data_IF_276880346598
#
_entry.id   IF_276880346598
#
_cell.length_a   1.000
_cell.length_b   1.000
_cell.length_c   1.000
_cell.angle_alpha   90.00
_cell.angle_beta   90.00
_cell.angle_gamma   90.00
#
_symmetry.space_group_name_H-M   'P 1'
#
loop_
_entity.id
_entity.type
_entity.pdbx_description
1 polymer ?
#
# COMPACT_ATOMS: atom_id res chain seq x y z
N UNK A 1 -92.89 -15.56 17.94
CA UNK A 1 -91.99 -16.46 16.95
C UNK A 1 -90.76 -16.84 16.89
N UNK A 2 -89.68 -17.20 18.09
CA UNK A 2 -88.05 -16.94 17.46
C UNK A 2 -88.24 -16.84 15.70
N UNK A 3 -86.75 -16.40 15.25
CA UNK A 3 -85.47 -16.56 15.99
C UNK A 3 -84.52 -15.63 15.34
N UNK A 4 -83.66 -15.27 16.70
CA UNK A 4 -82.19 -15.51 17.00
C UNK A 4 -81.38 -16.25 15.77
N UNK A 5 -80.45 -15.32 15.36
CA UNK A 5 -79.23 -15.65 15.03
C UNK A 5 -78.30 -14.76 14.74
N UNK A 6 -77.53 -14.04 15.63
CA UNK A 6 -76.04 -13.52 15.16
C UNK A 6 -74.79 -14.82 15.75
N UNK A 7 -73.50 -15.10 15.24
CA UNK A 7 -73.23 -13.69 14.34
C UNK A 7 -72.41 -14.71 12.68
N UNK A 8 -71.48 -14.00 12.57
CA UNK A 8 -70.02 -14.76 11.84
C UNK A 8 -69.17 -13.51 11.48
N UNK A 9 -68.26 -13.56 11.73
CA UNK A 9 -66.36 -13.07 11.50
C UNK A 9 -66.56 -13.55 10.41
N UNK A 10 -66.47 -12.48 9.64
CA UNK A 10 -64.84 -12.81 8.43
C UNK A 10 -63.92 -11.49 8.27
N UNK A 11 -62.71 -12.36 9.11
CA UNK A 11 -61.89 -11.51 9.62
C UNK A 11 -61.06 -11.20 8.10
N UNK A 12 -60.48 -10.40 7.81
CA UNK A 12 -60.01 -10.12 6.73
C UNK A 12 -58.37 -10.75 6.55
N UNK A 13 -58.58 -11.64 6.04
CA UNK A 13 -57.02 -12.60 5.65
C UNK A 13 -56.98 -12.71 4.20
N UNK A 14 -55.97 -11.72 3.53
CA UNK A 14 -55.14 -11.83 2.21
C UNK A 14 -54.64 -10.27 1.94
N UNK A 15 -53.60 -10.00 2.95
CA UNK A 15 -53.27 -8.99 2.41
C UNK A 15 -51.22 -9.42 2.58
N UNK A 16 -50.96 -10.04 3.40
CA UNK A 16 -49.85 -10.64 4.29
C UNK A 16 -48.51 -11.52 3.10
N UNK A 17 -48.90 -11.83 1.82
CA UNK A 17 -48.57 -12.56 1.02
C UNK A 17 -47.46 -11.84 -0.23
N UNK A 18 -48.51 -10.50 -0.99
CA UNK A 18 -47.78 -9.80 -1.73
C UNK A 18 -46.84 -9.29 -1.33
N UNK A 19 -47.07 -8.30 0.01
CA UNK A 19 -45.84 -7.65 0.41
C UNK A 19 -44.33 -8.25 0.96
N UNK A 20 -44.30 -9.32 1.47
CA UNK A 20 -43.21 -10.33 1.17
C UNK A 20 -42.29 -10.57 0.17
N UNK A 21 -42.95 -11.05 -0.77
CA UNK A 21 -42.36 -10.93 -2.33
C UNK A 21 -41.99 -9.82 -2.81
N UNK A 22 -42.37 -8.57 -2.23
CA UNK A 22 -42.05 -7.16 -3.27
C UNK A 22 -41.13 -6.71 -2.29
N UNK A 23 -41.07 -7.07 -0.67
CA UNK A 23 -39.72 -6.57 0.23
C UNK A 23 -38.42 -7.14 -0.13
N UNK A 24 -38.54 -8.35 -0.50
CA UNK A 24 -37.51 -8.94 -1.03
C UNK A 24 -37.09 -8.31 -2.17
N UNK A 25 -37.32 -8.12 -3.24
CA UNK A 25 -37.03 -7.48 -4.33
C UNK A 25 -36.65 -6.52 -4.31
N UNK A 26 -37.36 -5.19 -3.14
CA UNK A 26 -36.98 -4.23 -3.22
C UNK A 26 -35.14 -3.84 -1.81
N UNK A 27 -35.12 -4.96 -1.11
CA UNK A 27 -34.35 -5.03 -0.14
C UNK A 27 -32.99 -5.66 -1.07
N UNK A 28 -33.33 -6.59 -2.24
CA UNK A 28 -32.18 -6.79 -2.83
C UNK A 28 -31.69 -5.56 -4.03
N UNK A 29 -32.43 -4.98 -4.51
CA UNK A 29 -32.07 -3.55 -5.24
C UNK A 29 -31.61 -2.64 -4.61
N UNK A 30 -32.08 -2.71 -3.78
CA UNK A 30 -31.39 -1.48 -2.49
C UNK A 30 -30.06 -2.02 -2.27
N UNK A 31 -29.94 -2.79 -2.13
CA UNK A 31 -28.83 -3.79 -1.52
C UNK A 31 -27.73 -3.39 -2.64
N UNK A 32 -27.96 -3.94 -3.48
CA UNK A 32 -26.96 -3.85 -4.46
C UNK A 32 -26.55 -2.40 -5.36
N UNK A 33 -27.68 -1.82 -5.09
CA UNK A 33 -27.55 0.25 -5.23
C UNK A 33 -26.37 0.69 -4.51
N UNK A 34 -26.57 0.06 -2.92
CA UNK A 34 -25.42 0.59 -1.78
C UNK A 34 -24.14 -0.12 -1.76
N UNK A 35 -24.05 -1.36 -2.26
CA UNK A 35 -22.87 -1.91 -2.34
C UNK A 35 -22.56 -1.64 -3.67
N UNK A 36 -22.65 -0.76 -4.81
CA UNK A 36 -22.09 -0.42 -5.75
C UNK A 36 -21.53 1.49 -6.21
N UNK A 37 -22.93 1.78 -4.83
CA UNK A 37 -22.31 3.18 -4.25
C UNK A 37 -21.08 2.87 -3.11
N UNK A 38 -20.90 2.27 -2.24
CA UNK A 38 -19.82 2.04 -1.81
C UNK A 38 -18.37 1.36 -2.40
N UNK A 39 -19.00 0.85 -3.66
CA UNK A 39 -17.93 0.49 -4.85
C UNK A 39 -17.29 1.42 -5.40
N UNK A 40 -18.53 2.26 -5.73
CA UNK A 40 -17.85 3.87 -6.07
C UNK A 40 -17.16 4.81 -5.87
N UNK A 41 -17.72 5.29 -4.39
CA UNK A 41 -17.31 5.69 -3.30
C UNK A 41 -15.80 5.34 -3.06
N UNK A 42 -15.89 4.01 -2.63
CA UNK A 42 -14.06 3.48 -2.47
C UNK A 42 -13.01 3.69 -3.19
N UNK A 43 -13.59 3.55 -4.89
CA UNK A 43 -12.91 3.96 -5.84
C UNK A 43 -12.34 5.50 -6.29
N UNK A 44 -13.31 6.28 -5.76
CA UNK A 44 -13.11 7.56 -5.90
C UNK A 44 -11.76 8.02 -4.78
N UNK A 45 -12.17 7.58 -3.25
CA UNK A 45 -11.02 7.65 -2.60
C UNK A 45 -9.80 6.84 -2.94
N UNK A 46 -9.96 5.90 -3.45
CA UNK A 46 -8.53 5.63 -3.73
C UNK A 46 -7.51 6.42 -4.54
N UNK A 47 -8.01 6.85 -6.21
CA UNK A 47 -8.28 7.45 -7.53
C UNK A 47 -7.85 8.60 -6.57
N UNK A 48 -7.99 9.54 -6.03
CA UNK A 48 -8.06 10.65 -5.68
C UNK A 48 -6.81 10.30 -4.36
N UNK A 49 -6.93 9.90 -3.76
CA UNK A 49 -5.42 9.13 -2.84
C UNK A 49 -4.07 8.82 -3.55
N UNK A 50 -4.47 8.42 -4.59
CA UNK A 50 -3.29 8.31 -5.17
C UNK A 50 -2.87 9.68 -5.98
N UNK A 51 -3.90 10.23 -6.49
CA UNK A 51 -3.91 11.45 -7.19
C UNK A 51 -2.99 12.18 -6.19
N UNK A 52 -3.54 12.07 -4.89
CA UNK A 52 -2.75 13.44 -3.71
C UNK A 52 -1.62 12.37 -3.43
N UNK A 53 -1.36 11.64 -3.06
CA UNK A 53 0.29 11.20 -2.30
C UNK A 53 1.23 11.11 -3.32
N UNK A 54 0.94 10.92 -4.79
CA UNK A 54 2.06 10.86 -6.03
C UNK A 54 2.67 12.11 -6.13
N UNK A 55 1.68 13.15 -5.70
CA UNK A 55 1.96 14.91 -6.25
C UNK A 55 2.87 15.00 -4.86
N UNK A 56 2.72 14.44 -3.50
CA UNK A 56 3.94 14.77 -2.14
C UNK A 56 4.57 13.82 -1.95
N UNK A 57 4.91 12.88 -2.60
CA UNK A 57 5.97 11.61 -2.63
C UNK A 57 6.76 11.93 -3.42
N UNK A 58 6.63 12.08 -5.08
CA UNK A 58 7.66 12.44 -5.99
C UNK A 58 8.43 13.90 -5.56
N UNK A 59 8.03 14.60 -4.87
CA UNK A 59 8.20 15.77 -4.30
C UNK A 59 9.87 15.61 -3.66
N UNK A 60 9.29 14.51 -2.54
CA UNK A 60 10.27 13.83 -1.38
C UNK A 60 11.43 12.65 -1.81
N UNK A 61 11.00 12.20 -3.52
CA UNK A 61 11.81 11.28 -3.25
C UNK A 61 12.93 11.74 -4.08
N UNK A 62 12.71 13.58 -4.33
CA UNK A 62 13.80 13.90 -5.23
C UNK A 62 14.80 15.25 -4.90
N UNK A 63 14.18 14.98 -3.37
CA UNK A 63 15.34 15.68 -2.54
C UNK A 63 16.60 14.98 -2.25
N UNK A 64 17.71 14.59 -2.71
CA UNK A 64 18.57 13.79 -2.15
C UNK A 64 18.95 14.40 -0.54
N UNK A 65 18.47 13.30 -0.18
CA UNK A 65 18.66 13.71 1.88
C UNK A 65 20.14 13.98 1.84
N UNK A 66 20.12 15.38 2.49
CA UNK A 66 21.77 15.71 2.45
C UNK A 66 22.53 14.77 3.96
N UNK A 67 22.24 14.43 4.58
CA UNK A 67 22.40 13.50 4.86
C UNK A 67 22.92 12.07 4.43
N UNK A 68 22.12 11.18 3.28
CA UNK A 68 22.45 10.40 2.90
C UNK A 68 23.49 10.67 1.50
N UNK A 69 23.57 11.75 0.94
CA UNK A 69 24.54 12.56 0.28
C UNK A 69 26.02 12.72 1.04
N UNK A 70 25.66 12.95 1.78
CA UNK A 70 27.14 13.32 3.09
C UNK A 70 27.83 12.15 3.23
N UNK A 71 26.62 10.89 3.81
CA UNK A 71 27.24 9.73 4.10
C UNK A 71 27.90 9.35 2.86
N UNK A 72 27.54 9.21 1.34
CA UNK A 72 27.89 8.90 0.24
C UNK A 72 29.75 9.58 -0.12
N UNK A 73 29.15 10.50 -0.11
CA UNK A 73 30.79 11.36 -0.17
C UNK A 73 31.79 10.68 0.57
N UNK A 74 31.45 10.54 2.52
CA UNK A 74 32.26 10.07 2.89
C UNK A 74 33.12 8.89 2.31
N UNK A 75 31.93 7.91 2.70
CA UNK A 75 32.29 6.26 2.05
C UNK A 75 32.88 6.86 0.50
N UNK A 76 32.70 7.16 -0.32
CA UNK A 76 33.67 7.11 -1.24
C UNK A 76 34.97 7.71 -1.20
N UNK A 77 35.17 8.95 -0.75
CA UNK A 77 36.54 9.15 0.54
C UNK A 77 37.68 8.36 0.85
N UNK A 78 36.45 7.50 1.51
CA UNK A 78 37.20 5.90 2.10
C UNK A 78 37.79 4.91 1.22
N UNK A 79 36.66 5.03 0.35
CA UNK A 79 37.19 3.61 -0.84
C UNK A 79 38.11 3.87 -1.74
N UNK A 80 38.13 5.19 -2.38
CA UNK A 80 39.07 5.70 -3.25
C UNK A 80 40.44 6.29 -2.69
N UNK A 81 40.19 6.80 -1.08
CA UNK A 81 41.18 7.22 -0.94
C UNK A 81 42.64 6.89 -0.88
N UNK A 82 43.62 7.36 -0.70
CA UNK A 82 45.01 6.94 0.09
C UNK A 82 44.81 8.16 2.00
N UNK A 83 44.92 6.88 2.48
CA UNK A 83 45.09 7.53 4.07
C UNK A 83 46.09 6.83 5.09
N UNK A 84 46.60 7.24 5.66
CA UNK A 84 47.43 6.28 6.82
C UNK A 84 46.78 5.92 8.03
N UNK A 85 46.15 4.58 8.53
CA UNK A 85 45.12 4.04 9.37
C UNK A 85 46.28 4.05 10.18
N UNK A 86 47.88 3.93 10.23
CA UNK A 86 48.57 4.14 11.56
C UNK A 86 49.80 3.88 10.45
N UNK A 87 50.47 5.18 11.31
CA UNK A 87 51.90 5.42 10.42
C UNK A 87 52.87 5.03 11.43
N UNK A 88 52.92 4.37 12.85
CA UNK A 88 53.78 4.07 13.37
C UNK A 88 54.11 2.40 13.04
N UNK A 89 52.97 1.95 12.70
CA UNK A 89 53.12 0.33 12.32
C UNK A 89 53.15 0.29 10.80
N UNK A 90 53.08 1.68 9.99
CA UNK A 90 53.14 1.38 8.54
C UNK A 90 52.33 1.11 7.94
N UNK A 91 50.83 1.01 8.60
CA UNK A 91 49.79 0.61 8.28
C UNK A 91 48.81 2.07 7.16
N UNK A 92 49.08 1.54 5.92
CA UNK A 92 48.26 2.86 4.56
C UNK A 92 46.67 1.57 4.21
N UNK A 93 45.73 2.81 4.22
CA UNK A 93 44.89 2.90 3.23
C UNK A 93 44.83 2.83 2.26
N UNK A 94 44.81 1.43 1.08
CA UNK A 94 45.00 2.23 -0.39
C UNK A 94 43.38 1.95 -1.21
N UNK A 95 42.83 2.55 -2.14
CA UNK A 95 42.03 2.55 -2.96
C UNK A 95 41.44 1.05 -3.42
N UNK A 96 40.16 0.79 -2.96
CA UNK A 96 40.10 -0.70 -3.23
C UNK A 96 40.40 -1.24 -4.80
N UNK A 97 40.27 -0.42 -6.04
CA UNK A 97 40.74 -0.63 -6.93
C UNK A 97 41.72 -1.44 -7.13
N UNK A 98 42.96 -0.58 -6.55
CA UNK A 98 44.22 -1.12 -6.65
C UNK A 98 44.97 -2.23 -5.58
N UNK A 99 43.62 -1.87 -4.51
CA UNK A 99 43.98 -3.56 -3.70
C UNK A 99 43.32 -4.77 -4.39
N UNK A 100 42.30 -4.84 -4.95
CA UNK A 100 41.95 -5.49 -6.04
C UNK A 100 42.92 -5.86 -6.83
N UNK A 101 43.08 -5.05 -7.65
CA UNK A 101 44.22 -5.21 -8.34
C UNK A 101 45.64 -6.11 -8.14
N UNK A 102 45.99 -5.50 -7.41
CA UNK A 102 46.88 -6.35 -6.35
C UNK A 102 46.53 -7.69 -5.50
N UNK A 103 45.45 -8.07 -5.33
CA UNK A 103 44.87 -9.81 -4.90
C UNK A 103 44.71 -10.32 -6.43
N UNK A 104 44.59 -9.42 -7.30
CA UNK A 104 44.09 -10.64 -8.61
C UNK A 104 45.58 -10.53 -9.00
N UNK A 105 46.44 -10.24 -9.11
CA UNK A 105 47.90 -9.89 -9.54
C UNK A 105 48.42 -11.58 -8.51
N UNK A 106 48.61 -11.33 -7.35
CA UNK A 106 48.95 -12.13 -6.48
C UNK A 106 47.92 -13.61 -6.51
N UNK A 107 47.34 -13.46 -6.71
CA UNK A 107 46.14 -14.81 -6.25
C UNK A 107 45.93 -15.51 -7.56
N UNK A 108 45.58 -14.81 -8.60
CA UNK A 108 44.75 -14.61 -9.75
C UNK A 108 45.63 -15.15 -10.93
N UNK A 109 46.76 -14.96 -10.87
CA UNK A 109 48.12 -15.48 -11.20
C UNK A 109 48.47 -17.41 -11.33
N UNK A 110 47.41 -18.11 -10.48
CA UNK A 110 47.46 -19.52 -9.91
C UNK A 110 46.36 -20.38 -10.94
N UNK A 111 46.77 -20.17 -12.54
CA UNK A 111 46.92 -20.96 -13.19
C UNK A 111 47.84 -21.08 -14.67
#
# INVERSE_FOLDING_TARGET
MSTDVAPLHHHEEITHHETDEQAASTVAVVSVVVLLFVAVCTIVVISFAQWWLERVIDERLQYPVPEVEALRSYESELLHGYTWVDRDKGLVRVPIEQGMEKVLETYGSGR
#
